data_IF_927968323407
#
_entry.id   IF_927968323407
#
_cell.length_a   1.000
_cell.length_b   1.000
_cell.length_c   1.000
_cell.angle_alpha   90.00
_cell.angle_beta   90.00
_cell.angle_gamma   90.00
#
_symmetry.space_group_name_H-M   'P 1'
#
loop_
_entity.id
_entity.type
_entity.pdbx_description
1 polymer ?
#
# COMPACT_ATOMS: atom_id res chain seq x y z
N UNK A 1 -26.50 35.99 44.47
CA UNK A 1 -25.42 36.38 43.67
C UNK A 1 -24.66 34.99 42.82
N UNK A 2 -25.23 35.14 41.32
CA UNK A 2 -24.81 34.42 40.46
C UNK A 2 -24.74 33.00 40.78
N UNK A 3 -25.45 31.98 39.87
CA UNK A 3 -24.90 30.76 39.48
C UNK A 3 -24.45 30.14 38.08
N UNK A 4 -23.39 29.70 38.37
CA UNK A 4 -22.69 29.50 36.77
C UNK A 4 -22.91 28.61 36.38
N UNK A 5 -23.70 28.37 35.11
CA UNK A 5 -23.61 26.59 34.55
C UNK A 5 -22.54 26.91 33.19
N UNK A 6 -21.70 26.00 33.72
CA UNK A 6 -20.65 25.54 32.38
C UNK A 6 -21.45 24.55 31.68
N UNK A 7 -21.45 24.81 30.46
CA UNK A 7 -22.01 23.85 29.33
C UNK A 7 -20.36 23.51 28.45
N UNK A 8 -20.30 22.23 29.23
CA UNK A 8 -19.09 21.39 28.20
C UNK A 8 -19.43 21.16 27.14
N UNK A 9 -19.06 22.00 26.07
CA UNK A 9 -19.84 21.49 24.54
C UNK A 9 -18.64 19.97 24.21
N UNK A 10 -19.53 19.18 23.55
CA UNK A 10 -18.92 18.23 23.32
C UNK A 10 -18.75 18.47 21.87
N UNK A 11 -17.09 18.23 21.66
CA UNK A 11 -16.44 18.30 20.42
C UNK A 11 -16.67 16.79 19.54
N UNK A 12 -17.45 16.55 18.93
CA UNK A 12 -17.93 15.35 17.83
C UNK A 12 -16.93 15.34 17.33
N UNK A 13 -15.63 14.87 17.37
CA UNK A 13 -14.78 14.54 16.30
C UNK A 13 -15.51 13.59 15.30
N UNK A 14 -15.48 14.38 14.02
CA UNK A 14 -15.93 14.09 13.03
C UNK A 14 -15.00 12.68 12.50
N UNK A 15 -15.97 11.45 12.36
CA UNK A 15 -15.29 10.31 11.75
C UNK A 15 -14.75 10.79 10.13
N UNK A 16 -13.73 10.21 9.79
CA UNK A 16 -13.88 10.44 8.10
C UNK A 16 -14.62 10.05 7.40
N UNK A 17 -15.37 9.10 7.72
CA UNK A 17 -16.63 8.14 6.49
C UNK A 17 -16.22 7.20 6.30
N UNK A 18 -14.76 6.41 6.19
CA UNK A 18 -13.89 5.54 6.18
C UNK A 18 -14.47 4.30 6.57
N UNK A 19 -14.79 3.39 5.96
CA UNK A 19 -14.77 2.12 6.35
C UNK A 19 -13.78 1.16 5.39
N UNK A 20 -13.77 -0.26 6.27
CA UNK A 20 -13.17 -1.36 5.78
C UNK A 20 -13.51 -1.89 4.74
N UNK A 21 -13.46 -2.23 3.45
CA UNK A 21 -14.73 -2.54 2.57
C UNK A 21 -14.36 -4.25 2.60
N UNK A 22 -12.89 -4.27 2.10
CA UNK A 22 -12.07 -5.82 1.98
C UNK A 22 -11.22 -5.35 3.03
N UNK A 23 -10.09 -6.97 2.87
CA UNK A 23 -8.90 -7.64 3.21
C UNK A 23 -8.74 -8.49 2.17
N UNK A 24 -7.35 -8.03 1.75
CA UNK A 24 -6.43 -9.08 0.99
C UNK A 24 -5.13 -9.83 1.42
N UNK A 25 -5.56 -11.09 1.80
CA UNK A 25 -4.55 -12.08 2.85
C UNK A 25 -3.50 -11.88 1.64
N UNK A 26 -2.24 -11.73 1.90
CA UNK A 26 -0.95 -11.88 0.80
C UNK A 26 -0.65 -13.65 1.30
N UNK A 27 -0.18 -13.91 2.80
CA UNK A 27 0.56 -14.88 2.98
C UNK A 27 1.84 -14.26 3.24
N UNK A 28 2.41 -15.68 3.33
CA UNK A 28 4.13 -15.92 3.26
C UNK A 28 5.14 -14.99 4.39
N UNK A 29 6.56 -14.61 4.09
CA UNK A 29 7.07 -14.60 5.31
C UNK A 29 7.86 -13.46 4.73
N UNK A 30 7.80 -12.53 5.92
CA UNK A 30 8.86 -10.97 5.44
C UNK A 30 7.81 -9.74 5.88
N UNK A 31 8.40 -8.85 6.16
CA UNK A 31 7.73 -7.60 6.55
C UNK A 31 6.90 -7.15 5.16
N UNK A 32 5.98 -5.84 5.45
CA UNK A 32 5.66 -5.19 4.90
C UNK A 32 5.94 -3.77 4.62
N UNK A 33 6.56 -2.91 3.79
CA UNK A 33 6.67 -1.69 3.34
C UNK A 33 5.27 -0.82 2.82
N UNK A 34 5.78 -0.34 1.43
CA UNK A 34 4.78 0.60 0.75
C UNK A 34 4.14 -0.44 -0.30
N UNK A 35 2.56 -0.20 -0.41
CA UNK A 35 1.77 -0.40 -1.65
C UNK A 35 1.54 0.80 -2.69
N UNK A 36 2.00 0.71 -3.96
CA UNK A 36 1.69 1.17 -5.00
C UNK A 36 0.35 0.69 -6.24
N UNK A 37 -0.46 1.77 -6.76
CA UNK A 37 -1.58 1.13 -7.64
C UNK A 37 -1.15 1.70 -8.82
N UNK A 38 -1.62 0.87 -10.23
CA UNK A 38 -1.80 1.10 -11.12
C UNK A 38 -2.53 1.36 -11.16
N UNK A 39 -3.55 2.27 -11.49
CA UNK A 39 -4.82 2.23 -11.94
C UNK A 39 -5.47 1.95 -12.99
N UNK A 40 -4.64 2.30 -14.03
CA UNK A 40 -4.77 2.17 -15.38
C UNK A 40 -4.95 0.14 -15.34
N UNK A 41 -3.81 -0.13 -15.52
CA UNK A 41 -3.74 -1.73 -15.22
C UNK A 41 -4.81 -2.34 -14.53
N UNK A 42 -5.44 -1.90 -13.24
CA UNK A 42 -5.65 -2.44 -12.14
C UNK A 42 -5.31 -3.36 -11.14
N UNK A 43 -3.82 -2.75 -10.77
CA UNK A 43 -2.79 -3.57 -10.30
C UNK A 43 -2.66 -2.97 -9.25
N UNK A 44 -2.13 -3.54 -8.15
CA UNK A 44 -1.49 -3.19 -6.27
C UNK A 44 -0.16 -4.26 -6.69
N UNK A 45 0.66 -3.19 -6.40
CA UNK A 45 2.11 -3.63 -6.18
C UNK A 45 2.67 -3.47 -4.70
N UNK A 46 3.19 -4.68 -3.58
CA UNK A 46 3.07 -4.74 -2.38
C UNK A 46 4.03 -5.41 -2.38
N UNK A 47 4.79 -4.45 -1.50
CA UNK A 47 6.35 -4.95 -1.24
C UNK A 47 6.22 -5.61 0.20
N UNK A 48 7.09 -6.84 -0.29
CA UNK A 48 6.92 -7.88 1.15
C UNK A 48 8.46 -8.87 1.10
N UNK A 49 9.09 -8.06 1.83
CA UNK A 49 10.29 -9.09 2.05
C UNK A 49 11.41 -8.93 0.83
N UNK A 50 11.39 -9.76 0.36
CA UNK A 50 12.51 -9.92 -0.81
C UNK A 50 11.49 -9.75 -2.34
N UNK A 51 10.67 -9.67 -2.20
CA UNK A 51 10.13 -9.49 -3.45
C UNK A 51 8.23 -8.35 -3.22
N UNK A 52 7.80 -8.54 -4.43
CA UNK A 52 6.42 -7.76 -4.76
C UNK A 52 5.88 -8.39 -5.02
N UNK A 53 4.45 -8.78 -4.57
CA UNK A 53 3.51 -9.23 -5.16
C UNK A 53 2.58 -8.61 -5.52
N UNK A 54 2.12 -8.68 -6.63
CA UNK A 54 1.59 -8.17 -7.96
C UNK A 54 -0.12 -8.44 -7.61
N UNK A 55 -1.21 -7.82 -7.22
CA UNK A 55 -2.36 -7.90 -6.94
C UNK A 55 -3.33 -7.28 -8.01
N UNK A 56 -4.29 -8.56 -8.69
CA UNK A 56 -5.88 -7.94 -8.77
C UNK A 56 -6.18 -6.81 -8.11
N UNK A 57 -6.27 -5.45 -8.54
CA UNK A 57 -6.72 -4.04 -7.31
C UNK A 57 -8.01 -4.51 -7.56
N UNK A 58 -8.99 -5.19 -7.95
CA UNK A 58 -10.32 -5.02 -7.56
C UNK A 58 -10.94 -6.32 -6.77
N UNK A 59 -9.94 -7.29 -6.90
CA UNK A 59 -10.64 -8.32 -5.84
C UNK A 59 -9.37 -9.16 -5.28
N UNK A 60 -8.26 -8.38 -5.23
CA UNK A 60 -6.93 -9.01 -4.21
C UNK A 60 -6.58 -10.70 -4.89
N UNK A 61 -6.84 -11.09 -5.44
CA UNK A 61 -5.65 -12.15 -5.58
C UNK A 61 -4.83 -11.42 -6.29
N UNK A 62 -3.65 -12.45 -5.78
CA UNK A 62 -2.35 -12.73 -6.14
C UNK A 62 -2.30 -12.52 -8.20
N UNK A 63 -1.75 -12.15 -9.06
CA UNK A 63 -1.88 -12.16 -10.54
C UNK A 63 -0.63 -12.69 -10.56
N UNK A 64 1.17 -12.14 -9.50
CA UNK A 64 2.03 -12.02 -10.47
C UNK A 64 2.72 -12.29 -9.04
N UNK A 65 4.47 -12.08 -8.90
CA UNK A 65 5.78 -11.84 -8.12
C UNK A 65 6.28 -11.49 -8.95
N UNK A 66 7.49 -10.12 -8.27
CA UNK A 66 8.46 -9.63 -8.77
C UNK A 66 9.66 -10.20 -7.34
N UNK A 67 10.21 -11.15 -8.02
CA UNK A 67 11.05 -11.75 -7.39
C UNK A 67 12.59 -10.71 -7.16
N UNK A 68 13.13 -11.02 -6.34
CA UNK A 68 15.05 -10.81 -6.26
C UNK A 68 15.01 -9.17 -5.91
N UNK A 69 14.08 -8.71 -5.03
CA UNK A 69 14.44 -7.29 -4.39
C UNK A 69 14.47 -7.69 -2.80
N UNK A 70 15.65 -7.62 -2.60
CA UNK A 70 15.80 -7.93 -1.67
C UNK A 70 16.08 -6.80 -0.32
N UNK A 71 14.95 -6.89 0.41
CA UNK A 71 14.68 -5.73 1.25
C UNK A 71 14.12 -4.56 0.57
N UNK A 72 13.04 -5.04 -0.41
CA UNK A 72 12.39 -3.48 -1.35
C UNK A 72 11.03 -2.99 -0.45
N UNK A 73 11.19 -1.82 -0.37
CA UNK A 73 10.79 -0.56 -0.05
C UNK A 73 9.35 -0.09 -0.60
N UNK A 74 8.93 -0.26 -1.99
CA UNK A 74 7.83 0.14 -2.73
C UNK A 74 8.36 -0.30 -4.73
N UNK A 75 7.25 0.12 -5.16
CA UNK A 75 7.16 -0.06 -6.69
C UNK A 75 6.99 1.53 -7.00
N UNK A 76 7.66 1.79 -8.50
CA UNK A 76 6.75 3.01 -9.17
C UNK A 76 6.38 2.77 -10.41
N UNK A 77 5.48 2.62 -11.32
CA UNK A 77 5.24 2.79 -12.65
C UNK A 77 4.89 3.46 -13.22
N UNK A 78 5.73 3.29 -14.32
CA UNK A 78 5.90 4.19 -15.62
C UNK A 78 4.84 3.88 -16.87
N UNK A 79 3.61 3.83 -16.18
CA UNK A 79 2.86 3.13 -17.39
C UNK A 79 2.92 3.09 -19.07
N UNK A 80 3.25 4.72 -19.04
CA UNK A 80 3.00 5.20 -20.81
C UNK A 80 4.38 4.07 -21.37
N UNK A 81 5.09 3.47 -20.60
CA UNK A 81 6.52 2.95 -21.22
C UNK A 81 6.21 1.25 -20.71
N UNK A 82 5.45 1.08 -20.46
CA UNK A 82 4.84 -0.49 -19.52
C UNK A 82 6.20 -0.82 -18.93
N UNK A 83 6.92 -0.04 -17.92
CA UNK A 83 7.55 -0.47 -17.47
C UNK A 83 7.43 -0.24 -15.57
N UNK A 84 8.18 -0.57 -14.49
CA UNK A 84 7.95 -0.42 -13.23
C UNK A 84 9.46 -1.09 -12.77
N UNK A 85 9.42 -0.01 -11.17
CA UNK A 85 10.68 0.64 -10.98
C UNK A 85 10.39 -0.32 -9.12
N UNK A 86 11.48 -0.83 -8.61
CA UNK A 86 11.44 -0.96 -7.17
C UNK A 86 12.33 -0.45 -6.57
N UNK A 87 12.32 -0.29 -6.00
CA UNK A 87 13.92 0.36 -4.64
C UNK A 87 13.85 -0.81 -3.21
N UNK A 88 15.30 -1.32 -4.15
CA UNK A 88 15.69 -2.50 -3.25
C UNK A 88 16.93 -2.27 -2.14
N UNK A 89 16.19 -2.08 -0.69
CA UNK A 89 17.04 -1.53 -0.09
C UNK A 89 18.37 -2.17 0.62
N UNK A 90 18.65 -3.67 0.44
CA UNK A 90 19.63 -4.04 0.97
C UNK A 90 20.79 -4.23 0.28
N UNK A 91 20.29 -4.28 -1.02
CA UNK A 91 21.72 -4.00 -1.88
C UNK A 91 21.75 -2.84 -3.02
N UNK A 92 21.03 -1.17 -2.55
CA UNK A 92 21.52 0.17 -2.51
C UNK A 92 20.88 -0.11 -4.03
N UNK A 93 20.17 -1.05 -4.85
CA UNK A 93 19.57 -0.79 -6.07
C UNK A 93 18.44 -0.21 -6.55
N UNK A 94 18.12 0.21 -7.78
CA UNK A 94 16.65 -0.08 -8.73
C UNK A 94 16.76 -1.35 -9.11
N UNK A 95 15.84 -2.73 -9.56
CA UNK A 95 15.33 -2.79 -10.37
C UNK A 95 14.04 -2.29 -11.49
N UNK A 96 14.82 -2.68 -12.70
CA UNK A 96 13.15 -2.27 -13.77
C UNK A 96 12.88 -4.13 -14.02
N UNK A 97 11.19 -3.65 -13.87
CA UNK A 97 10.10 -4.84 -14.51
C UNK A 97 9.72 -4.34 -15.74
N UNK A 98 8.74 -5.09 -16.44
CA UNK A 98 7.46 -4.90 -17.26
C UNK A 98 6.23 -5.30 -16.84
#
# INVERSE_FOLDING_TARGET
MLAVVLFGGLLVQSGTGYKVVDRYPIGGVGGFDYISIDSSARRLYVSHGTQVEVLDADNGKIIGTIADTPGVHGAAIAAAFKHGFTSNGREHKVSMFD
#
